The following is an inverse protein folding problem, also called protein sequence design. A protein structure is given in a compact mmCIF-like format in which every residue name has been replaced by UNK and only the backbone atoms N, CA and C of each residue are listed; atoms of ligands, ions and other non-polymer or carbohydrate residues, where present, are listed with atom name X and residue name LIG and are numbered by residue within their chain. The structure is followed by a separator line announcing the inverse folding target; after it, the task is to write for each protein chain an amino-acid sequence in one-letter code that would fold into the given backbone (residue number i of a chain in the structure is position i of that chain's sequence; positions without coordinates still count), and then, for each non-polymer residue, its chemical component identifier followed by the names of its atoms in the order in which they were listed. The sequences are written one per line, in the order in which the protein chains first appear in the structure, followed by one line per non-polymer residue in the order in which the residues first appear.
data_IF_190501018742
#
_entry.id   IF_190501018742
#
_cell.length_a   1.000
_cell.length_b   1.000
_cell.length_c   1.000
_cell.angle_alpha   90.00
_cell.angle_beta   90.00
_cell.angle_gamma   90.00
#
_symmetry.space_group_name_H-M   'P 1'
#
loop_
_entity.id
_entity.type
_entity.pdbx_description
1 polymer ?
#
# COMPACT_ATOMS: atom_id res chain seq x y z
N UNK A 1 -2.40 2.16 25.53
CA UNK A 1 -1.60 0.85 26.53
C UNK A 1 -0.94 0.45 24.75
N UNK A 2 -0.11 0.03 24.50
CA UNK A 2 0.84 0.12 23.23
C UNK A 2 0.34 -1.26 22.20
N UNK A 3 0.17 -1.18 21.15
CA UNK A 3 0.53 -2.44 20.02
C UNK A 3 0.98 -1.43 19.33
N UNK A 4 1.99 -1.54 19.17
CA UNK A 4 3.10 -1.90 17.96
C UNK A 4 3.19 -3.20 17.35
N UNK A 5 2.60 -3.48 16.20
CA UNK A 5 2.55 -4.67 15.75
C UNK A 5 2.94 -4.58 14.20
N UNK A 6 4.42 -5.09 13.92
CA UNK A 6 5.31 -5.08 12.97
C UNK A 6 4.11 -5.88 11.63
N UNK A 7 3.99 -4.93 11.06
CA UNK A 7 4.18 -5.82 9.21
C UNK A 7 5.26 -6.01 8.80
N UNK A 8 5.56 -7.39 8.56
CA UNK A 8 6.67 -8.05 7.90
C UNK A 8 6.20 -7.38 6.25
N UNK A 9 6.38 -6.65 5.54
CA UNK A 9 6.61 -6.84 3.90
C UNK A 9 7.28 -7.89 3.43
N UNK A 10 7.27 -9.05 3.25
CA UNK A 10 8.11 -9.96 2.32
C UNK A 10 8.65 -9.03 1.18
N UNK A 11 9.74 -8.51 1.31
CA UNK A 11 10.87 -8.91 0.01
C UNK A 11 10.88 -9.43 -0.18
N UNK A 12 10.30 -9.98 -1.56
CA UNK A 12 11.23 -11.28 -2.45
C UNK A 12 12.13 -10.79 -2.97
N UNK A 13 13.67 -10.81 -2.79
CA UNK A 13 14.66 -10.42 -3.30
C UNK A 13 14.89 -11.81 -4.56
N UNK A 14 14.52 -11.33 -5.70
CA UNK A 14 15.71 -11.89 -6.96
C UNK A 14 17.03 -11.62 -7.18
N UNK A 15 17.81 -11.84 -6.37
CA UNK A 15 18.93 -11.79 -7.03
C UNK A 15 19.79 -12.14 -8.33
N UNK A 16 19.61 -11.23 -9.19
CA UNK A 16 20.13 -10.82 -10.41
C UNK A 16 21.97 -10.68 -10.32
N UNK A 17 22.62 -11.97 -10.66
CA UNK A 17 24.19 -11.71 -10.62
C UNK A 17 24.78 -10.45 -11.85
N UNK A 18 25.56 -9.50 -11.38
CA UNK A 18 25.68 -9.07 -12.52
C UNK A 18 27.50 -9.69 -12.41
N UNK A 19 27.84 -9.62 -13.91
CA UNK A 19 28.93 -9.90 -13.96
C UNK A 19 30.12 -8.50 -14.33
N UNK A 20 31.23 -7.97 -13.93
CA UNK A 20 31.70 -7.31 -14.43
C UNK A 20 32.61 -7.30 -16.05
N UNK A 21 32.54 -6.23 -16.92
CA UNK A 21 32.93 -6.11 -18.03
C UNK A 21 33.15 -4.84 -17.75
N UNK A 22 34.76 -4.54 -18.27
CA UNK A 22 35.23 -3.04 -18.44
C UNK A 22 35.56 -3.06 -20.04
N UNK A 23 35.52 -2.47 -21.16
CA UNK A 23 36.07 -2.18 -22.16
C UNK A 23 35.50 -1.08 -22.88
N UNK A 24 36.04 -0.33 -23.52
CA UNK A 24 35.34 1.24 -23.70
C UNK A 24 35.08 1.19 -25.13
N UNK A 25 33.97 2.45 -25.45
CA UNK A 25 33.86 2.69 -26.87
C UNK A 25 32.92 1.65 -27.72
N UNK A 26 31.56 2.63 -27.50
CA UNK A 26 31.21 2.87 -29.20
C UNK A 26 29.39 3.10 -28.81
N UNK A 27 29.33 4.77 -29.09
CA UNK A 27 27.88 5.48 -28.82
C UNK A 27 26.58 4.33 -29.40
N UNK A 28 25.60 4.21 -28.99
CA UNK A 28 24.48 3.27 -29.42
C UNK A 28 23.39 4.28 -28.97
N UNK A 29 23.00 5.12 -29.90
CA UNK A 29 21.41 5.61 -29.52
C UNK A 29 20.31 4.73 -30.42
N UNK A 30 19.15 5.15 -29.62
CA UNK A 30 18.54 4.49 -28.31
C UNK A 30 17.78 3.68 -28.74
N UNK A 31 17.57 2.60 -27.71
CA UNK A 31 17.03 1.64 -27.43
C UNK A 31 15.62 1.58 -26.62
N UNK A 32 14.27 1.92 -27.68
CA UNK A 32 12.85 2.47 -27.33
C UNK A 32 12.98 2.41 -25.94
N UNK A 33 12.78 3.83 -25.70
CA UNK A 33 12.86 4.01 -23.95
C UNK A 33 11.76 3.36 -23.37
N UNK A 34 11.78 1.98 -22.99
CA UNK A 34 11.11 1.60 -21.69
C UNK A 34 10.79 2.77 -20.47
N UNK A 35 9.75 3.33 -20.57
CA UNK A 35 9.15 3.89 -19.18
C UNK A 35 9.84 3.45 -18.19
N UNK A 36 11.11 4.69 -17.81
CA UNK A 36 11.29 3.96 -16.60
C UNK A 36 10.63 3.56 -14.95
N UNK A 37 9.66 3.90 -15.49
CA UNK A 37 8.31 3.36 -13.89
C UNK A 37 7.38 2.90 -15.38
N UNK A 38 7.26 1.45 -14.69
CA UNK A 38 5.99 0.36 -14.72
C UNK A 38 5.45 0.34 -13.46
N UNK A 39 3.82 0.11 -13.90
CA UNK A 39 3.27 -0.25 -12.89
C UNK A 39 2.02 -0.92 -13.20
N UNK A 40 1.52 -1.82 -12.01
CA UNK A 40 0.83 -2.76 -12.32
C UNK A 40 0.16 -2.95 -10.98
N UNK A 41 -1.75 -2.57 -11.24
CA UNK A 41 -2.42 -2.94 -10.51
C UNK A 41 -3.08 -4.26 -10.69
N UNK A 42 -2.67 -5.05 -9.73
CA UNK A 42 -3.76 -6.36 -9.44
C UNK A 42 -5.35 -6.16 -9.23
N UNK A 43 -5.95 -7.16 -9.73
CA UNK A 43 -7.61 -7.00 -9.49
C UNK A 43 -7.58 -7.35 -8.02
N UNK A 44 -8.63 -6.55 -7.33
CA UNK A 44 -8.71 -7.09 -6.31
C UNK A 44 -9.10 -8.67 -5.81
N UNK A 45 -8.65 -9.10 -4.73
CA UNK A 45 -8.45 -10.32 -3.57
C UNK A 45 -10.04 -10.27 -3.05
N UNK A 46 -11.19 -10.72 -2.72
CA UNK A 46 -12.27 -10.55 -2.07
C UNK A 46 -12.41 -12.40 -1.32
N UNK A 47 -12.47 -12.40 -0.14
CA UNK A 47 -12.64 -13.62 0.44
C UNK A 47 -13.75 -13.32 1.60
N UNK A 48 -14.94 -14.47 1.51
CA UNK A 48 -16.05 -13.98 2.64
C UNK A 48 -16.61 -15.67 3.52
N UNK A 49 -16.43 -15.35 4.52
CA UNK A 49 -16.58 -16.42 5.55
C UNK A 49 -17.55 -16.17 6.48
N UNK A 50 -18.45 -17.21 6.31
CA UNK A 50 -19.14 -17.43 7.49
C UNK A 50 -18.43 -17.89 8.39
N UNK A 51 -18.91 -17.33 9.73
CA UNK A 51 -18.54 -18.43 11.36
C UNK A 51 -19.40 -18.30 12.24
N UNK A 52 -18.61 -19.99 13.21
CA UNK A 52 -19.58 -19.48 14.14
C UNK A 52 -18.69 -18.96 15.22
N UNK A 53 -19.45 -18.36 16.16
CA UNK A 53 -18.90 -17.42 17.27
C UNK A 53 -18.17 -18.00 18.06
N UNK A 54 -18.92 -19.53 18.58
CA UNK A 54 -18.12 -20.72 19.64
C UNK A 54 -16.93 -21.13 19.08
N UNK A 55 -16.54 -20.89 17.55
CA UNK A 55 -15.16 -21.25 16.71
C UNK A 55 -14.83 -20.46 15.73
N UNK A 56 -14.67 -19.13 16.21
CA UNK A 56 -13.68 -18.46 14.90
C UNK A 56 -13.11 -18.82 14.36
N UNK A 57 -12.89 -18.54 12.96
CA UNK A 57 -11.22 -18.98 12.23
C UNK A 57 -9.86 -18.30 12.66
N UNK A 58 -9.03 -19.27 11.93
CA UNK A 58 -7.76 -18.73 12.69
C UNK A 58 -7.65 -17.45 11.68
N UNK A 59 -7.03 -16.54 12.21
CA UNK A 59 -6.55 -14.98 11.83
C UNK A 59 -7.53 -13.94 11.31
N UNK A 60 -8.44 -14.66 11.85
CA UNK A 60 -10.50 -13.42 11.89
C UNK A 60 -9.42 -12.15 13.00
N UNK A 61 -9.80 -11.27 12.68
CA UNK A 61 -9.45 -10.39 13.88
C UNK A 61 -11.47 -10.04 15.08
N UNK A 62 -10.14 -10.05 15.95
CA UNK A 62 -11.19 -9.65 17.38
C UNK A 62 -12.09 -8.80 17.12
N UNK A 63 -13.65 -9.43 17.12
CA UNK A 63 -14.63 -8.56 17.05
C UNK A 63 -14.69 -7.64 18.26
N UNK A 64 -15.18 -6.54 18.50
CA UNK A 64 -15.67 -6.05 19.63
C UNK A 64 -17.04 -5.27 19.34
N UNK A 65 -17.71 -5.36 20.57
CA UNK A 65 -19.14 -5.91 20.87
C UNK A 65 -19.50 -4.17 20.71
N UNK A 66 -20.13 -3.49 19.51
CA UNK A 66 -21.52 -4.35 18.80
C UNK A 66 -21.39 -5.46 17.82
N UNK A 67 -20.27 -5.05 17.62
CA UNK A 67 -19.90 -5.74 15.75
C UNK A 67 -20.18 -7.18 15.99
N UNK A 68 -20.95 -8.08 14.76
CA UNK A 68 -20.71 -8.78 14.36
C UNK A 68 -20.69 -9.74 13.59
N UNK A 69 -19.60 -8.67 12.51
CA UNK A 69 -19.04 -9.54 11.08
C UNK A 69 -17.35 -8.01 11.45
N UNK A 70 -16.88 -8.83 10.46
CA UNK A 70 -15.48 -7.41 10.13
C UNK A 70 -14.93 -7.67 8.65
N UNK A 71 -14.43 -6.96 8.08
CA UNK A 71 -14.07 -7.04 6.43
C UNK A 71 -12.48 -6.20 7.23
N UNK A 72 -11.60 -7.19 6.87
CA UNK A 72 -10.81 -6.68 7.03
C UNK A 72 -9.73 -6.23 5.64
N UNK A 73 -9.37 -5.07 5.50
CA UNK A 73 -8.94 -4.75 4.45
C UNK A 73 -7.26 -3.98 4.49
N UNK A 74 -6.78 -5.49 3.37
CA UNK A 74 -4.83 -5.40 2.94
C UNK A 74 -4.40 -4.30 2.01
N UNK A 75 -4.17 -3.62 2.12
CA UNK A 75 -3.16 -2.44 0.60
C UNK A 75 -1.72 -3.23 0.75
N UNK A 76 -1.31 -3.79 -0.14
CA UNK A 76 -0.18 -4.29 -0.73
C UNK A 76 0.54 -3.56 -1.72
N UNK A 77 1.88 -3.25 -1.31
CA UNK A 77 3.15 -2.70 -2.28
C UNK A 77 3.75 -3.37 -2.28
N UNK A 78 4.63 -3.61 -3.81
CA UNK A 78 5.75 -4.46 -4.17
C UNK A 78 6.56 -2.96 -5.07
N UNK A 79 7.89 -3.29 -4.84
CA UNK A 79 8.92 -2.28 -5.70
C UNK A 79 10.22 -2.67 -6.12
N UNK A 80 10.43 -2.99 -7.33
CA UNK A 80 11.59 -3.27 -7.59
C UNK A 80 12.57 -1.82 -8.26
N UNK A 81 13.34 -1.69 -7.53
CA UNK A 81 14.42 -0.48 -8.16
C UNK A 81 15.32 -0.97 -8.41
N UNK A 82 15.90 -1.01 -9.80
CA UNK A 82 16.94 -0.68 -10.62
C UNK A 82 17.86 0.96 -10.48
N UNK A 83 19.17 0.82 -10.08
CA UNK A 83 19.68 2.12 -9.51
C UNK A 83 21.79 2.08 -9.85
N UNK A 84 21.69 2.80 -9.53
CA UNK A 84 23.28 3.13 -9.78
C UNK A 84 23.81 3.63 -9.10
N UNK A 85 24.82 3.55 -8.74
CA UNK A 85 25.84 4.03 -7.21
C UNK A 85 26.86 4.16 -7.40
N UNK A 86 27.15 5.73 -6.26
CA UNK A 86 28.67 6.21 -6.38
C UNK A 86 29.14 6.28 -5.10
N UNK A 87 30.13 5.59 -4.50
CA UNK A 87 30.77 5.40 -3.58
C UNK A 87 31.31 6.53 -3.20
N UNK A 88 30.77 7.41 -1.90
CA UNK A 88 31.31 8.49 -1.41
C UNK A 88 32.55 8.17 -0.46
N UNK A 89 32.54 7.37 0.78
CA UNK A 89 33.58 7.15 1.30
C UNK A 89 33.09 5.51 1.96
N UNK A 90 34.38 4.97 2.56
CA UNK A 90 34.23 3.35 2.78
C UNK A 90 32.91 2.76 3.21
N UNK A 91 31.82 3.81 3.76
CA UNK A 91 30.90 3.70 4.83
C UNK A 91 29.49 4.47 4.38
N UNK A 92 29.94 5.09 2.89
CA UNK A 92 28.70 5.93 2.34
C UNK A 92 28.66 6.13 1.24
N UNK A 93 27.51 5.42 0.53
CA UNK A 93 27.17 5.39 -1.07
C UNK A 93 25.97 6.32 -1.56
N UNK A 94 26.10 7.37 -2.92
CA UNK A 94 24.70 7.58 -2.82
C UNK A 94 24.18 6.61 -4.31
N UNK A 95 22.83 6.61 -4.06
CA UNK A 95 22.27 5.79 -4.92
C UNK A 95 21.62 6.47 -5.84
N UNK A 96 21.54 6.48 -7.30
CA UNK A 96 20.50 7.64 -8.76
C UNK A 96 19.73 6.57 -8.76
N UNK A 97 18.09 6.57 -8.43
CA UNK A 97 17.15 5.64 -9.14
C UNK A 97 17.15 5.58 -10.62
N UNK A 98 17.67 4.69 -11.11
CA UNK A 98 17.34 4.61 -12.82
C UNK A 98 15.91 3.98 -13.13
N UNK A 99 15.26 2.81 -12.42
CA UNK A 99 14.06 2.49 -12.83
C UNK A 99 12.96 2.15 -12.27
N UNK A 100 11.80 1.43 -11.86
CA UNK A 100 11.32 1.25 -11.02
C UNK A 100 9.83 0.15 -11.75
N UNK A 101 9.58 -0.65 -10.75
CA UNK A 101 8.85 -1.65 -11.29
C UNK A 101 7.85 -1.47 -9.89
N UNK A 102 6.58 -1.06 -9.69
CA UNK A 102 5.80 -1.12 -9.03
C UNK A 102 4.46 -2.07 -9.29
N UNK A 103 4.33 -2.82 -8.39
CA UNK A 103 3.12 -3.80 -8.08
C UNK A 103 2.23 -3.31 -7.09
N UNK A 104 0.63 -2.62 -7.14
CA UNK A 104 -0.06 -2.66 -6.13
C UNK A 104 -1.01 -3.52 -5.77
N UNK A 105 -1.64 -4.26 -4.52
CA UNK A 105 -2.36 -5.04 -4.48
C UNK A 105 -3.60 -4.64 -3.49
N UNK A 106 -4.94 -4.98 -3.42
CA UNK A 106 -6.10 -4.82 -2.86
C UNK A 106 -6.22 -6.53 -2.03
N UNK A 107 -6.86 -6.77 -1.03
CA UNK A 107 -7.26 -8.14 -0.62
C UNK A 107 -7.93 -7.54 0.66
N UNK A 108 -9.11 -8.37 0.78
CA UNK A 108 -10.45 -8.00 2.00
C UNK A 108 -10.89 -9.52 2.18
N UNK A 109 -10.91 -9.45 3.53
CA UNK A 109 -11.37 -10.97 4.18
C UNK A 109 -12.43 -10.74 5.20
N UNK A 110 -13.39 -10.82 4.55
CA UNK A 110 -14.93 -10.36 5.11
C UNK A 110 -15.66 -11.84 6.13
N UNK A 111 -15.43 -11.46 7.19
CA UNK A 111 -16.39 -12.64 8.01
C UNK A 111 -17.32 -12.09 8.79
N UNK A 112 -18.60 -12.64 8.27
CA UNK A 112 -19.73 -12.55 9.28
C UNK A 112 -19.80 -13.66 9.98
N UNK A 113 -21.17 -13.35 10.99
CA UNK A 113 -21.58 -14.78 11.62
C UNK A 113 -22.81 -15.80 11.02
N UNK A 114 -22.42 -16.71 10.92
CA UNK A 114 -22.85 -18.17 10.26
C UNK A 114 -24.90 -17.01 10.25
N UNK A 115 -26.01 -17.10 9.59
CA UNK A 115 -27.05 -16.40 9.43
C UNK A 115 -27.36 -15.39 9.46
N UNK A 116 -25.90 -14.12 9.35
CA UNK A 116 -25.86 -12.99 9.51
C UNK A 116 -27.02 -12.16 8.74
N UNK A 117 -27.56 -11.39 9.70
CA UNK A 117 -28.88 -10.34 9.05
C UNK A 117 -28.51 -9.59 7.53
N UNK A 118 -28.99 -9.87 6.67
CA UNK A 118 -29.05 -8.73 5.46
C UNK A 118 -27.89 -7.53 5.50
N UNK A 119 -28.63 -6.75 6.84
CA UNK A 119 -28.14 -5.25 7.11
C UNK A 119 -26.67 -5.34 7.21
N UNK A 120 -26.62 -6.48 8.12
CA UNK A 120 -25.03 -6.82 8.68
C UNK A 120 -23.64 -7.05 7.30
N UNK A 121 -24.65 -7.91 6.67
CA UNK A 121 -23.86 -8.31 5.46
C UNK A 121 -23.32 -7.35 4.76
N UNK A 122 -24.60 -6.37 4.30
CA UNK A 122 -24.31 -5.21 3.53
C UNK A 122 -23.45 -4.22 4.15
N UNK A 123 -23.23 -3.85 5.51
CA UNK A 123 -22.30 -3.13 6.14
C UNK A 123 -20.73 -3.36 6.33
N UNK A 124 -20.54 -4.76 5.81
CA UNK A 124 -19.63 -5.21 5.68
C UNK A 124 -18.78 -4.99 4.17
N UNK A 125 -19.74 -5.26 3.16
CA UNK A 125 -19.61 -4.83 2.34
C UNK A 125 -19.42 -3.66 1.29
N UNK A 126 -19.66 -2.35 2.49
CA UNK A 126 -19.65 -1.12 2.42
C UNK A 126 -18.34 -0.51 2.67
N UNK A 127 -17.63 -1.56 3.51
CA UNK A 127 -15.75 -1.65 3.86
C UNK A 127 -15.27 -1.60 2.60
N UNK A 128 -15.49 -2.97 1.72
CA UNK A 128 -15.04 -3.70 0.45
C UNK A 128 -15.30 -2.67 -0.55
N UNK A 129 -16.30 -1.78 -0.53
CA UNK A 129 -16.66 -0.64 -1.62
C UNK A 129 -15.53 0.84 -1.16
N UNK A 130 -15.71 0.81 0.17
CA UNK A 130 -14.46 2.19 0.35
C UNK A 130 -13.38 1.73 0.28
N UNK A 131 -12.51 0.35 0.61
CA UNK A 131 -11.33 -0.28 -0.08
C UNK A 131 -11.28 -0.09 -1.81
N UNK A 132 -12.06 -0.29 -2.17
CA UNK A 132 -12.07 -0.07 -3.64
C UNK A 132 -12.18 1.14 -4.39
N UNK A 133 -12.69 1.77 -3.36
CA UNK A 133 -13.02 3.37 -4.27
C UNK A 133 -11.69 4.05 -4.01
N UNK A 134 -10.64 3.95 -3.21
CA UNK A 134 -9.25 4.70 -3.10
C UNK A 134 -8.18 3.73 -3.76
N UNK A 135 -8.72 2.33 -4.41
CA UNK A 135 -7.52 1.63 -4.73
C UNK A 135 -8.26 1.98 -6.42
N UNK A 136 -9.02 2.42 -6.80
CA UNK A 136 -9.45 2.78 -8.15
C UNK A 136 -8.05 3.24 -8.96
N UNK A 137 -7.82 4.20 -8.17
CA UNK A 137 -6.53 5.53 -7.99
C UNK A 137 -5.40 4.57 -8.04
N UNK A 138 -4.60 3.59 -7.56
CA UNK A 138 -3.70 2.96 -7.29
C UNK A 138 -2.37 3.07 -8.26
N UNK A 139 -3.01 2.44 -9.50
CA UNK A 139 -1.48 2.50 -10.26
C UNK A 139 -1.12 3.98 -10.97
N UNK A 140 -2.37 5.30 -10.90
CA UNK A 140 -1.63 6.23 -11.17
C UNK A 140 -1.17 7.08 -10.65
N UNK A 141 -1.31 6.62 -9.06
CA UNK A 141 -0.99 7.22 -7.76
C UNK A 141 0.76 6.39 -7.46
N UNK A 142 0.39 5.35 -8.15
CA UNK A 142 2.03 5.02 -7.68
C UNK A 142 3.08 5.01 -9.20
N UNK A 143 2.65 5.43 -10.50
CA UNK A 143 2.89 5.93 -11.32
C UNK A 143 3.68 7.33 -11.26
N UNK A 144 2.43 8.11 -10.20
CA UNK A 144 3.27 9.80 -10.41
C UNK A 144 4.11 9.79 -9.35
N UNK A 145 4.39 8.67 -8.06
CA UNK A 145 5.22 9.00 -7.32
C UNK A 145 6.60 7.97 -7.78
N UNK A 146 6.50 7.01 -8.40
CA UNK A 146 7.52 6.71 -9.39
C UNK A 146 8.41 7.40 -10.44
N UNK A 147 7.73 8.23 -11.33
CA UNK A 147 8.35 9.28 -12.14
C UNK A 147 8.73 10.76 -11.31
N UNK A 148 8.54 10.94 -9.99
CA UNK A 148 8.95 11.83 -8.84
C UNK A 148 10.45 11.15 -8.45
N UNK A 149 10.53 10.30 -8.71
CA UNK A 149 11.71 9.22 -8.01
C UNK A 149 12.56 9.12 -8.80
N UNK A 150 12.77 8.96 -10.39
CA UNK A 150 13.57 8.77 -11.32
C UNK A 150 14.65 9.90 -11.09
N UNK A 151 15.55 9.49 -11.45
CA UNK A 151 17.24 10.46 -10.80
C UNK A 151 16.87 10.94 -9.42
N UNK A 152 16.47 10.56 -8.89
CA UNK A 152 16.14 11.16 -7.66
C UNK A 152 17.44 10.53 -6.91
N UNK A 153 18.30 11.40 -5.74
CA UNK A 153 19.36 10.38 -4.85
C UNK A 153 19.08 10.01 -3.76
N UNK A 154 19.82 9.14 -3.18
CA UNK A 154 18.83 8.60 -1.70
C UNK A 154 20.74 8.22 -1.60
N UNK A 155 21.09 9.15 -0.38
CA UNK A 155 22.50 8.89 0.62
C UNK A 155 22.24 7.78 1.40
N UNK A 156 23.25 6.32 1.55
CA UNK A 156 22.62 5.45 2.62
C UNK A 156 24.23 5.40 3.00
N UNK A 157 24.63 4.99 4.79
CA UNK A 157 25.16 4.41 5.42
C UNK A 157 25.10 3.27 6.04
N UNK A 158 26.52 2.53 6.20
CA UNK A 158 27.09 1.73 6.71
C UNK A 158 28.31 1.04 6.92
N UNK A 159 28.40 -0.26 7.90
CA UNK A 159 29.48 -0.49 8.37
C UNK A 159 30.97 -0.61 6.82
N UNK A 160 30.48 -0.92 5.70
CA UNK A 160 31.10 -0.58 4.69
C UNK A 160 30.06 -0.68 3.00
N UNK A 161 30.76 -0.79 2.20
CA UNK A 161 30.05 0.23 1.09
C UNK A 161 28.82 -0.24 0.94
N UNK A 162 28.39 -1.91 0.91
CA UNK A 162 27.10 -2.85 0.40
C UNK A 162 26.22 -2.47 1.52
N UNK A 163 26.55 -2.32 2.76
CA UNK A 163 25.69 -1.73 3.57
C UNK A 163 25.02 -0.64 3.20
N UNK A 164 25.93 0.50 3.08
CA UNK A 164 25.49 1.75 2.76
C UNK A 164 24.42 1.69 1.51
N UNK A 165 25.01 1.59 0.52
CA UNK A 165 24.08 0.99 -0.54
C UNK A 165 22.70 0.34 -0.25
N UNK A 166 22.82 -0.48 0.35
CA UNK A 166 21.22 -1.25 0.78
C UNK A 166 20.48 -0.05 1.77
N UNK A 167 20.99 0.84 2.88
CA UNK A 167 20.54 1.69 3.16
C UNK A 167 20.09 2.53 2.88
N UNK A 168 20.57 3.21 1.27
CA UNK A 168 20.60 3.92 0.36
C UNK A 168 18.46 3.55 -0.03
N UNK A 169 19.04 2.11 -0.83
CA UNK A 169 18.17 1.59 -1.60
C UNK A 169 16.84 1.37 -0.37
N UNK A 170 17.11 0.58 0.74
CA UNK A 170 15.84 0.86 1.91
C UNK A 170 14.91 1.91 1.95
N UNK A 171 15.99 3.14 1.68
CA UNK A 171 15.07 4.73 1.96
C UNK A 171 14.12 4.78 0.58
N UNK A 172 15.10 4.47 -0.91
CA UNK A 172 13.53 4.78 -1.68
C UNK A 172 12.41 3.98 -1.96
N UNK A 173 12.62 2.60 -1.38
CA UNK A 173 11.69 1.76 -0.80
C UNK A 173 10.85 2.43 0.37
N UNK A 174 11.07 2.61 1.40
CA UNK A 174 10.54 3.58 2.25
C UNK A 174 9.75 4.93 1.82
N UNK A 175 10.15 5.40 0.88
CA UNK A 175 9.83 6.38 0.35
C UNK A 175 8.85 6.43 -0.40
N UNK A 176 8.52 5.37 -1.39
CA UNK A 176 7.65 4.43 -2.24
C UNK A 176 6.38 4.66 -1.36
N UNK A 177 6.53 3.65 -0.51
CA UNK A 177 5.77 2.78 0.57
C UNK A 177 5.21 3.82 1.14
N UNK A 178 5.82 4.99 2.31
CA UNK A 178 5.11 6.26 2.55
C UNK A 178 4.43 7.27 1.57
N UNK A 179 4.61 7.18 0.99
CA UNK A 179 3.76 8.35 -0.30
C UNK A 179 2.61 7.55 -0.74
N UNK A 180 2.84 6.54 -0.82
CA UNK A 180 1.53 5.43 -1.19
C UNK A 180 0.30 5.40 -0.23
N UNK A 181 0.93 4.59 0.53
CA UNK A 181 0.00 4.61 1.98
C UNK A 181 -0.41 5.79 2.20
N UNK A 182 0.20 7.46 1.87
CA UNK A 182 -0.28 8.39 2.78
C UNK A 182 -1.56 8.92 1.48
N UNK A 183 -1.54 8.44 0.41
CA UNK A 183 -2.64 8.57 -0.35
C UNK A 183 -3.55 7.71 -0.76
N UNK A 184 -3.96 6.41 -0.53
CA UNK A 184 -4.48 5.66 -0.73
C UNK A 184 -4.88 4.88 0.85
N UNK A 185 -4.42 4.22 1.18
CA UNK A 185 -4.49 3.63 2.53
C UNK A 185 -5.01 4.35 3.93
N UNK A 186 -4.50 5.81 4.15
CA UNK A 186 -4.78 6.43 5.21
C UNK A 186 -5.99 6.68 5.39
N UNK A 187 -6.12 7.36 3.48
CA UNK A 187 -7.68 8.36 3.85
C UNK A 187 -8.98 7.04 3.33
N UNK A 188 -8.15 5.49 2.93
CA UNK A 188 -9.40 5.01 3.03
C UNK A 188 -9.99 4.08 4.14
N UNK A 189 -8.98 4.43 5.55
CA UNK A 189 -8.64 4.09 6.75
C UNK A 189 -10.03 4.78 7.39
N UNK A 190 -9.18 6.16 7.16
CA UNK A 190 -10.60 7.52 8.05
C UNK A 190 -11.55 6.94 7.01
N UNK A 191 -12.37 7.18 6.00
CA UNK A 191 -13.52 6.76 5.82
C UNK A 191 -13.89 5.59 6.11
N UNK A 192 -13.31 4.73 6.46
CA UNK A 192 -13.89 3.44 7.15
C UNK A 192 -14.50 3.41 8.74
N UNK A 193 -13.65 4.22 9.22
CA UNK A 193 -13.85 4.80 10.86
C UNK A 193 -15.05 5.56 10.26
N UNK A 194 -15.29 7.06 9.42
CA UNK A 194 -16.25 7.58 9.36
C UNK A 194 -17.75 6.51 9.00
N UNK A 195 -17.69 5.63 8.28
CA UNK A 195 -18.54 5.22 7.80
C UNK A 195 -19.42 4.04 9.03
N UNK A 196 -18.34 3.81 9.79
CA UNK A 196 -18.57 3.04 10.97
C UNK A 196 -19.51 3.81 12.35
N UNK A 197 -18.73 5.36 12.31
CA UNK A 197 -19.98 6.51 12.63
C UNK A 197 -21.31 6.47 11.89
N UNK A 198 -21.13 6.63 10.94
CA UNK A 198 -22.77 6.84 10.51
C UNK A 198 -23.47 5.58 10.29
N UNK A 199 -23.09 4.72 10.28
CA UNK A 199 -24.05 3.26 9.98
C UNK A 199 -24.13 3.13 11.97
N UNK A 200 -23.37 3.66 12.65
CA UNK A 200 -23.34 3.17 14.36
C UNK A 200 -23.45 1.28 13.78
N UNK A 201 -21.89 1.59 13.09
CA UNK A 201 -21.42 -0.43 12.95
C UNK A 201 -22.97 -0.92 12.38
N UNK A 202 -23.40 -0.83 11.51
CA UNK A 202 -24.45 -1.05 10.61
C UNK A 202 -26.07 -1.37 11.47
N UNK A 203 -26.08 -0.71 13.00
CA UNK A 203 -27.24 -0.59 13.42
C UNK A 203 -28.64 0.57 12.66
N UNK A 204 -27.92 1.98 12.15
CA UNK A 204 -28.53 2.74 11.72
C UNK A 204 -29.48 2.55 10.70
N UNK A 205 -30.28 2.68 9.98
CA UNK A 205 -31.57 2.41 9.11
C UNK A 205 -30.98 3.03 7.75
N UNK A 206 -30.01 3.62 7.81
CA UNK A 206 -29.20 4.24 6.47
C UNK A 206 -28.72 3.35 5.50
N UNK A 207 -29.21 3.21 3.96
CA UNK A 207 -28.73 2.58 2.91
C UNK A 207 -27.19 2.52 2.85
N UNK A 208 -26.30 1.10 2.75
CA UNK A 208 -25.07 1.03 3.05
C UNK A 208 -24.34 1.90 1.85
N UNK A 209 -24.97 2.13 0.55
CA UNK A 209 -23.99 2.28 -0.53
C UNK A 209 -24.43 4.16 -0.30
N UNK A 210 -25.23 4.86 0.54
CA UNK A 210 -25.61 6.38 0.90
C UNK A 210 -24.37 6.48 1.84
N UNK A 211 -24.34 6.16 2.90
CA UNK A 211 -23.16 5.79 3.67
C UNK A 211 -22.06 5.78 3.53
N UNK A 212 -21.73 4.95 2.33
CA UNK A 212 -20.06 4.92 1.81
C UNK A 212 -19.95 6.33 1.12
N UNK A 213 -20.66 6.53 0.21
CA UNK A 213 -20.79 7.91 -0.55
C UNK A 213 -20.45 9.35 0.51
N UNK A 214 -21.18 9.40 1.60
CA UNK A 214 -20.91 10.21 2.65
C UNK A 214 -19.90 10.32 3.35
N UNK A 215 -19.16 8.96 3.57
CA UNK A 215 -18.21 8.17 4.33
C UNK A 215 -16.72 9.13 3.38
N UNK A 216 -17.05 8.60 2.00
CA UNK A 216 -15.51 8.74 1.18
C UNK A 216 -15.90 10.69 0.89
N UNK A 217 -16.89 10.95 0.65
CA UNK A 217 -16.61 12.73 0.55
C UNK A 217 -16.29 13.30 2.06
N UNK A 218 -16.77 12.72 2.88
CA UNK A 218 -16.50 13.46 3.83
C UNK A 218 -15.15 13.50 4.56
N UNK A 219 -13.99 12.30 4.34
CA UNK A 219 -12.45 12.39 4.24
C UNK A 219 -11.82 12.94 3.35
N UNK A 220 -11.99 13.31 2.28
CA UNK A 220 -11.70 14.39 1.21
C UNK A 220 -11.56 15.86 1.75
N UNK A 221 -12.62 15.83 2.56
CA UNK A 221 -12.58 17.37 3.05
C UNK A 221 -11.64 17.48 4.15
N UNK A 222 -11.07 16.83 4.86
CA UNK A 222 -10.28 16.61 6.40
C UNK A 222 -8.89 16.81 5.75
N UNK A 223 -8.95 16.13 4.82
CA UNK A 223 -7.31 16.04 3.81
C UNK A 223 -6.69 17.53 3.93
N UNK A 224 -7.81 18.18 3.50
CA UNK A 224 -7.91 19.80 2.93
C UNK A 224 -7.04 20.65 3.59
N UNK A 225 -7.85 20.63 5.03
CA UNK A 225 -7.74 21.22 5.73
C UNK A 225 -6.48 21.31 6.89
N UNK A 226 -5.99 20.52 6.74
CA UNK A 226 -4.22 20.00 7.14
C UNK A 226 -2.97 20.50 6.63
N UNK A 227 -3.41 20.70 5.80
CA UNK A 227 -1.71 21.46 5.12
C UNK A 227 -1.37 22.45 5.65
N UNK A 228 -0.23 22.40 6.72
CA UNK A 228 0.23 23.64 7.59
C UNK A 228 0.73 24.72 6.12
N UNK A 229 0.55 25.66 6.61
CA UNK A 229 1.28 27.08 5.57
C UNK A 229 2.98 27.21 6.22
#
# INVERSE_FOLDING_TARGET
MIHRRALLAFAAGLAGLTLLRAAPGHAQRPSASRSAVRVTREEPIVERMDFDPQRPPRGMPALTPPESGVCKTTFELSAGVSYSAERLSPTTARIYVDELDIVTRLRFDIFTIENAPPKLRAHEEGHRAIGEHYYEDAARIAGEIGRRLIGATFEGRGADAAAAQRDGFNKVVAEIERAYMARVRIPSAAANERFDEITNHGLNPIDEAEAVALAVAGAAGQARSSTPH
#
